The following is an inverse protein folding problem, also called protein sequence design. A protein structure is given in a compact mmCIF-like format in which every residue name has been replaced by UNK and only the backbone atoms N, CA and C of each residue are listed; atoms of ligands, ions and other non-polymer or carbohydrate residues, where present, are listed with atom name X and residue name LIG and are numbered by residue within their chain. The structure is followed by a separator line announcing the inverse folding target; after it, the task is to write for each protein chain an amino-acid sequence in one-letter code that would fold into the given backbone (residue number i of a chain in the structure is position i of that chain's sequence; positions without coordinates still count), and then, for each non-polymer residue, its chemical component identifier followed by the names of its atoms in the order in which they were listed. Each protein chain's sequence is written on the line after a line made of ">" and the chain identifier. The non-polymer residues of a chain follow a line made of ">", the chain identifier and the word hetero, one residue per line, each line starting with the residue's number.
data_IF_411500358236
#
_entry.id   IF_411500358236
#
_cell.length_a   1.000
_cell.length_b   1.000
_cell.length_c   1.000
_cell.angle_alpha   90.00
_cell.angle_beta   90.00
_cell.angle_gamma   90.00
#
_symmetry.space_group_name_H-M   'P 1'
#
loop_
_entity.id
_entity.type
_entity.pdbx_description
1 polymer ?
#
# COMPACT_ATOMS: atom_id res chain seq x y z
N UNK A 1 -3.02 -19.21 -10.21
CA UNK A 1 -1.66 -19.22 -9.87
C UNK A 1 -1.84 -20.02 -8.43
N UNK A 2 -0.98 -20.41 -7.70
CA UNK A 2 -1.20 -21.00 -6.99
C UNK A 2 0.17 -20.00 -5.88
N UNK A 3 0.35 -20.70 -4.58
CA UNK A 3 1.32 -20.13 -3.48
C UNK A 3 2.66 -20.35 -4.01
N UNK A 4 3.09 -21.11 -4.78
CA UNK A 4 4.66 -21.47 -5.10
C UNK A 4 5.00 -20.43 -5.95
N UNK A 5 4.25 -19.95 -6.80
CA UNK A 5 4.42 -18.88 -7.98
C UNK A 5 5.20 -17.32 -7.13
N UNK A 6 4.28 -17.01 -5.67
CA UNK A 6 4.81 -15.82 -4.94
C UNK A 6 5.86 -16.04 -4.15
N UNK A 7 6.76 -17.24 -4.09
CA UNK A 7 7.91 -17.26 -4.05
C UNK A 7 8.91 -17.25 -4.54
N UNK A 8 8.82 -16.77 -6.11
CA UNK A 8 9.82 -16.14 -6.68
C UNK A 8 10.37 -14.58 -6.34
N UNK A 9 11.33 -14.04 -6.59
CA UNK A 9 11.58 -12.75 -6.40
C UNK A 9 10.29 -11.95 -7.08
N UNK A 10 10.28 -11.02 -6.40
CA UNK A 10 8.91 -10.36 -7.09
C UNK A 10 9.01 -9.24 -8.31
N UNK A 11 10.58 -8.80 -8.76
CA UNK A 11 10.87 -8.28 -10.16
C UNK A 11 10.62 -9.43 -11.44
N UNK A 12 10.88 -10.65 -10.85
CA UNK A 12 9.86 -11.79 -12.20
C UNK A 12 8.77 -11.98 -11.40
N UNK A 13 7.96 -11.90 -10.89
CA UNK A 13 6.53 -11.78 -10.82
C UNK A 13 6.38 -10.66 -11.73
N UNK A 14 6.45 -9.42 -11.59
CA UNK A 14 5.91 -8.70 -11.83
C UNK A 14 6.24 -8.57 -13.63
N UNK A 15 7.55 -9.22 -14.16
CA UNK A 15 7.69 -9.67 -15.44
C UNK A 15 6.84 -10.07 -16.09
N UNK A 16 6.43 -11.59 -15.56
CA UNK A 16 5.73 -12.41 -15.59
C UNK A 16 3.67 -12.03 -16.10
N UNK A 17 3.88 -11.10 -14.80
CA UNK A 17 2.00 -10.45 -15.00
C UNK A 17 2.10 -9.22 -15.96
N UNK A 18 3.04 -9.22 -16.55
CA UNK A 18 3.46 -8.14 -17.37
C UNK A 18 3.49 -6.03 -16.79
N UNK A 19 4.28 -6.37 -15.99
CA UNK A 19 4.09 -5.08 -15.45
C UNK A 19 4.92 -4.22 -16.04
N UNK A 20 4.77 -2.83 -16.47
CA UNK A 20 6.18 -1.88 -16.65
C UNK A 20 6.62 -0.85 -15.62
N UNK A 21 6.00 -2.04 -14.50
CA UNK A 21 7.27 -0.79 -13.56
C UNK A 21 8.02 -0.10 -14.08
N UNK A 22 9.67 -0.57 -14.55
CA UNK A 22 10.42 -0.08 -14.19
C UNK A 22 10.22 1.19 -15.84
N UNK A 23 9.42 1.09 -16.76
CA UNK A 23 9.26 1.88 -17.47
C UNK A 23 8.43 3.35 -17.22
N UNK A 24 7.56 3.01 -16.32
CA UNK A 24 6.73 3.74 -15.63
C UNK A 24 7.89 4.65 -14.76
N UNK A 25 8.33 4.27 -13.96
CA UNK A 25 8.95 5.29 -12.81
C UNK A 25 10.47 6.00 -13.48
N UNK A 26 11.24 5.18 -14.77
CA UNK A 26 12.15 5.53 -15.45
C UNK A 26 11.16 7.64 -16.12
N UNK A 27 9.79 7.46 -16.49
CA UNK A 27 8.73 8.06 -17.23
C UNK A 27 9.00 9.23 -15.83
N UNK A 28 8.41 8.87 -14.68
CA UNK A 28 7.81 9.62 -13.21
C UNK A 28 9.57 10.48 -13.05
N UNK A 29 10.51 9.92 -13.07
CA UNK A 29 11.41 10.47 -12.84
C UNK A 29 11.90 11.69 -13.33
N UNK A 30 12.02 11.05 -14.99
CA UNK A 30 12.28 12.62 -16.16
C UNK A 30 11.43 13.30 -15.68
N UNK A 31 10.11 13.12 -15.23
CA UNK A 31 9.24 14.42 -15.22
C UNK A 31 9.50 15.26 -13.59
N UNK A 32 9.99 14.40 -12.87
CA UNK A 32 10.14 14.77 -11.82
C UNK A 32 11.72 15.91 -12.20
N UNK A 33 12.71 15.42 -12.61
CA UNK A 33 13.85 16.08 -12.72
C UNK A 33 13.76 17.48 -13.58
N UNK A 34 12.36 17.75 -14.68
CA UNK A 34 12.02 18.56 -15.12
C UNK A 34 11.42 19.92 -14.88
N UNK A 35 11.11 19.11 -13.87
CA UNK A 35 9.88 20.37 -13.05
C UNK A 35 10.93 20.80 -11.90
N UNK A 36 12.34 20.55 -11.92
CA UNK A 36 13.01 21.12 -10.81
C UNK A 36 13.31 22.29 -11.32
N UNK A 37 13.68 23.28 -9.97
CA UNK A 37 14.52 24.86 -10.49
C UNK A 37 15.80 24.79 -10.19
N UNK A 38 16.46 24.82 -11.48
CA UNK A 38 18.17 24.77 -12.03
C UNK A 38 18.89 25.33 -10.55
N UNK A 39 19.23 24.40 -10.02
CA UNK A 39 20.68 24.61 -8.68
C UNK A 39 19.99 24.03 -7.64
N UNK A 40 19.17 23.56 -7.46
CA UNK A 40 18.74 22.42 -6.15
C UNK A 40 19.07 21.27 -5.95
N UNK A 41 20.20 20.96 -4.82
CA UNK A 41 20.65 19.47 -4.75
C UNK A 41 19.51 19.20 -3.69
N UNK A 42 18.70 18.11 -4.15
CA UNK A 42 18.17 17.38 -3.53
C UNK A 42 18.62 16.30 -3.05
N UNK A 43 18.47 15.46 -2.21
CA UNK A 43 18.87 14.18 -1.76
C UNK A 43 17.69 13.02 -2.33
N UNK A 44 18.23 12.07 -2.93
CA UNK A 44 17.13 11.01 -3.52
C UNK A 44 16.40 10.67 -1.87
N UNK A 45 14.67 10.71 -2.58
CA UNK A 45 14.10 10.98 -1.58
C UNK A 45 13.40 11.81 -0.97
N UNK A 46 14.25 13.21 -1.36
CA UNK A 46 13.26 14.33 -1.64
C UNK A 46 12.40 15.20 -2.87
N UNK A 47 12.41 14.24 -3.92
CA UNK A 47 11.79 14.82 -5.13
C UNK A 47 10.43 14.04 -5.24
N UNK A 48 10.02 15.62 -4.87
CA UNK A 48 8.49 15.99 -5.18
C UNK A 48 7.87 15.79 -6.65
N UNK A 49 7.16 14.58 -6.87
CA UNK A 49 6.52 14.73 -7.88
C UNK A 49 5.16 15.37 -7.71
N UNK A 50 5.12 16.21 -8.31
CA UNK A 50 3.94 17.87 -8.48
C UNK A 50 3.22 17.92 -7.23
N UNK A 51 4.35 18.20 -6.65
CA UNK A 51 4.50 18.58 -4.92
C UNK A 51 4.26 17.72 -3.89
N UNK A 52 3.96 16.77 -4.37
CA UNK A 52 3.77 15.82 -3.66
C UNK A 52 5.18 14.19 -3.36
N UNK A 53 5.60 14.26 -1.81
CA UNK A 53 6.04 12.73 -1.59
C UNK A 53 5.29 11.58 -2.41
N UNK A 54 6.09 11.08 -3.61
CA UNK A 54 5.39 10.19 -4.29
C UNK A 54 6.54 9.20 -4.33
N UNK A 55 7.94 9.25 -3.55
CA UNK A 55 9.15 8.47 -3.93
C UNK A 55 9.67 7.82 -5.12
N UNK A 56 9.16 8.68 -6.22
CA UNK A 56 10.06 8.43 -7.53
C UNK A 56 11.38 8.81 -7.14
N UNK A 57 11.97 7.85 -8.15
CA UNK A 57 13.50 8.12 -8.24
C UNK A 57 14.46 6.59 -7.25
N UNK A 58 13.20 6.33 -6.31
CA UNK A 58 13.70 4.76 -5.50
C UNK A 58 13.65 3.76 -6.23
N UNK A 59 14.23 2.66 -6.19
CA UNK A 59 13.94 1.34 -6.74
C UNK A 59 12.82 0.83 -6.25
N UNK A 60 11.52 0.50 -7.25
CA UNK A 60 10.89 0.08 -7.15
C UNK A 60 10.43 -1.26 -6.75
N UNK A 61 11.44 -2.29 -6.43
CA UNK A 61 11.81 -3.15 -5.67
C UNK A 61 11.77 -3.13 -3.72
N UNK A 62 12.83 -1.96 -3.57
CA UNK A 62 12.64 -1.66 -2.02
C UNK A 62 11.45 -0.84 -1.77
N UNK A 63 10.34 -0.10 -2.72
CA UNK A 63 9.49 0.70 -2.03
C UNK A 63 8.01 -0.55 -1.86
N UNK A 64 7.90 -1.37 -2.90
CA UNK A 64 6.93 -1.81 -3.18
C UNK A 64 6.99 -3.21 -2.12
N UNK A 65 5.87 -3.56 -1.49
CA UNK A 65 5.96 -4.90 -0.72
C UNK A 65 6.17 -6.39 -1.18
N UNK A 66 7.25 -7.06 -1.18
CA UNK A 66 7.39 -8.35 -2.12
C UNK A 66 5.64 -9.16 -2.06
N UNK A 67 5.34 -9.77 -2.86
CA UNK A 67 4.60 -10.87 -3.17
C UNK A 67 4.39 -11.77 -2.22
N UNK A 68 6.17 -12.52 -1.49
CA UNK A 68 5.70 -13.49 -0.41
C UNK A 68 5.37 -13.09 0.97
N UNK A 69 5.93 -11.35 1.28
CA UNK A 69 5.47 -11.22 2.36
C UNK A 69 3.79 -10.66 2.13
N UNK A 70 3.41 -10.18 1.27
CA UNK A 70 1.42 -10.25 1.79
C UNK A 70 0.90 -11.60 1.57
N UNK A 71 1.43 -12.64 0.69
CA UNK A 71 0.60 -13.71 0.62
C UNK A 71 1.28 -14.52 2.46
N UNK A 72 1.98 -14.65 2.84
CA UNK A 72 2.32 -14.68 4.75
C UNK A 72 1.37 -13.98 5.32
N UNK A 73 1.00 -12.60 5.02
CA UNK A 73 0.69 -11.50 6.55
C UNK A 73 -0.92 -12.22 5.62
N UNK A 74 -1.46 -12.40 4.43
CA UNK A 74 -2.79 -12.82 4.29
C UNK A 74 -2.97 -13.95 4.72
N UNK A 75 -2.29 -15.36 4.98
CA UNK A 75 -2.09 -16.17 5.51
C UNK A 75 -2.45 -15.99 7.11
N UNK A 76 -1.73 -15.63 8.01
CA UNK A 76 -1.93 -15.12 9.12
C UNK A 76 -3.41 -13.94 9.13
N UNK A 77 -3.71 -13.18 8.53
CA UNK A 77 -4.82 -12.60 8.60
C UNK A 77 -6.06 -13.78 8.51
N UNK A 78 -6.34 -14.49 7.49
CA UNK A 78 -7.35 -15.46 6.80
C UNK A 78 -8.43 -14.79 6.79
N UNK A 79 -8.66 -13.87 5.45
CA UNK A 79 -9.61 -13.16 5.28
C UNK A 79 -10.69 -13.99 4.38
N UNK A 80 -11.84 -13.30 4.80
CA UNK A 80 -13.09 -14.42 4.29
C UNK A 80 -14.00 -13.69 3.53
N UNK A 81 -14.59 -14.43 2.64
CA UNK A 81 -15.55 -14.25 1.65
C UNK A 81 -16.47 -12.90 2.38
N UNK A 82 -16.34 -11.97 1.26
CA UNK A 82 -16.64 -10.79 1.29
C UNK A 82 -16.32 -9.97 2.58
N UNK A 83 -14.95 -10.18 3.31
CA UNK A 83 -14.43 -8.92 3.71
C UNK A 83 -13.40 -8.37 2.89
N UNK A 84 -13.58 -6.46 3.23
CA UNK A 84 -12.65 -5.48 2.59
C UNK A 84 -11.21 -5.20 3.04
N UNK A 85 -10.54 -5.71 2.21
CA UNK A 85 -9.08 -5.05 2.36
C UNK A 85 -8.86 -3.82 1.60
N UNK A 86 -7.94 -2.77 2.58
CA UNK A 86 -7.78 -1.43 1.37
C UNK A 86 -6.67 -1.25 2.18
N UNK A 87 -5.75 -1.02 0.97
CA UNK A 87 -4.44 -1.04 0.88
C UNK A 87 -4.21 0.80 1.06
N UNK A 88 -2.85 1.53 1.74
CA UNK A 88 -2.82 2.75 1.92
C UNK A 88 -1.69 3.12 1.03
N UNK A 89 -1.73 3.96 -0.29
CA UNK A 89 -0.22 3.57 -1.16
C UNK A 89 -0.37 2.31 -1.59
N UNK A 90 -1.02 2.19 -2.42
CA UNK A 90 -0.87 0.45 -3.12
C UNK A 90 0.09 0.62 -4.17
N UNK A 91 0.55 1.45 -4.60
CA UNK A 91 1.48 1.52 -5.48
C UNK A 91 0.76 0.70 -7.08
N UNK A 92 1.23 -0.20 -7.29
CA UNK A 92 0.60 -0.97 -8.38
C UNK A 92 0.05 -1.77 -7.90
N UNK A 93 -0.56 -2.29 -6.94
CA UNK A 93 -1.67 -3.14 -6.68
C UNK A 93 -1.42 -4.54 -6.49
N UNK A 94 -0.12 -4.87 -6.05
CA UNK A 94 0.52 -6.01 -5.84
C UNK A 94 -0.01 -6.80 -4.92
N UNK A 95 -0.83 -6.13 -3.80
CA UNK A 95 -1.85 -7.16 -2.59
C UNK A 95 -3.22 -7.55 -3.25
N UNK A 96 -3.40 -6.80 -4.20
CA UNK A 96 -4.83 -7.18 -4.87
C UNK A 96 -4.65 -8.28 -5.80
N UNK A 97 -3.17 -8.24 -6.15
CA UNK A 97 -2.98 -9.62 -7.12
C UNK A 97 -2.28 -10.61 -6.26
N UNK A 98 -2.11 -10.75 -5.20
CA UNK A 98 -2.08 -11.76 -3.83
C UNK A 98 -3.53 -12.66 -3.29
N UNK A 99 -4.61 -11.42 -2.84
CA UNK A 99 -5.64 -11.56 -3.06
C UNK A 99 -6.63 -12.05 -4.12
N UNK A 100 -6.44 -12.02 -5.57
CA UNK A 100 -7.12 -12.46 -6.47
C UNK A 100 -6.88 -14.03 -6.29
N UNK A 101 -5.73 -13.89 -6.40
CA UNK A 101 -5.08 -15.66 -6.43
C UNK A 101 -4.90 -16.66 -5.04
N UNK A 102 -5.15 -15.68 -4.04
CA UNK A 102 -5.02 -16.77 -3.07
C UNK A 102 -6.74 -17.04 -2.15
N UNK A 103 -7.27 -15.70 -2.36
CA UNK A 103 -8.79 -15.26 -1.51
C UNK A 103 -9.36 -14.66 -2.84
N UNK A 104 -9.83 -15.35 -3.25
CA UNK A 104 -10.43 -14.44 -5.21
C UNK A 104 -12.15 -13.87 -4.68
N UNK A 105 -12.58 -14.83 -3.15
CA UNK A 105 -14.18 -13.44 -3.17
C UNK A 105 -13.73 -12.49 -1.42
N UNK A 106 -12.60 -12.27 -1.33
CA UNK A 106 -12.33 -10.89 -0.41
C UNK A 106 -11.92 -9.43 -1.61
N UNK A 107 -12.74 -8.76 -1.18
CA UNK A 107 -12.49 -7.17 -2.00
C UNK A 107 -11.48 -6.25 -1.76
N UNK A 108 -11.09 -5.99 -2.36
CA UNK A 108 -9.96 -5.35 -2.61
C UNK A 108 -9.72 -3.41 -3.08
N UNK A 109 -9.33 -2.67 -2.34
CA UNK A 109 -9.38 -1.30 -2.45
C UNK A 109 -8.00 -0.79 -2.10
N UNK A 110 -7.89 -0.70 -3.34
CA UNK A 110 -6.06 0.07 -3.22
C UNK A 110 -5.86 1.53 -3.73
N UNK A 111 -5.41 2.45 -2.84
CA UNK A 111 -5.42 4.02 -2.83
C UNK A 111 -4.19 4.68 -3.13
N UNK A 112 -3.88 5.23 -4.63
CA UNK A 112 -2.71 5.66 -4.66
C UNK A 112 -2.62 6.33 -5.54
N UNK A 113 -1.38 7.94 -4.74
CA UNK A 113 -1.51 9.37 -5.57
C UNK A 113 -0.91 9.36 -6.82
N UNK A 114 -0.50 8.39 -7.08
CA UNK A 114 0.70 8.60 -8.67
C UNK A 114 -0.36 7.70 -9.60
N UNK A 115 -1.03 8.33 -10.66
CA UNK A 115 -1.91 7.91 -11.66
C UNK A 115 -1.29 6.94 -12.57
N UNK A 116 -0.03 7.01 -12.96
CA UNK A 116 0.33 6.43 -13.67
C UNK A 116 0.54 4.95 -13.34
N UNK A 117 0.65 4.78 -11.82
CA UNK A 117 0.87 3.86 -11.04
C UNK A 117 -0.65 2.50 -10.94
N UNK A 118 -1.34 3.70 -10.80
CA UNK A 118 -2.88 3.49 -10.62
C UNK A 118 -3.57 2.89 -12.30
N UNK A 119 -2.91 3.64 -13.02
CA UNK A 119 -3.66 3.01 -14.76
C UNK A 119 -3.01 1.39 -14.76
N UNK A 120 -1.69 1.29 -14.75
CA UNK A 120 -1.17 -0.20 -14.70
C UNK A 120 -1.32 -1.18 -13.59
N UNK A 121 -1.75 -0.71 -12.68
CA UNK A 121 -2.34 -1.94 -11.79
C UNK A 121 -3.93 -2.31 -12.19
N UNK A 122 -4.19 -1.45 -12.82
CA UNK A 122 -5.94 -1.63 -13.41
C UNK A 122 -5.43 -2.14 -14.42
N UNK A 123 -4.44 -2.05 -15.12
CA UNK A 123 -4.54 -2.47 -16.94
C UNK A 123 -4.44 -3.95 -16.44
N UNK A 124 -3.25 -4.55 -15.53
CA UNK A 124 -3.04 -5.83 -14.94
C UNK A 124 -4.14 -6.43 -14.12
N UNK A 125 -4.95 -6.18 -13.37
CA UNK A 125 -6.10 -5.99 -12.91
C UNK A 125 -7.12 -6.47 -13.93
N UNK A 126 -7.44 -5.64 -14.70
CA UNK A 126 -8.45 -5.99 -16.09
C UNK A 126 -7.55 -7.48 -16.89
N UNK A 127 -6.61 -7.24 -17.16
CA UNK A 127 -5.95 -8.93 -18.28
C UNK A 127 -5.88 -9.89 -17.26
N UNK A 128 -5.86 -10.08 -15.84
CA UNK A 128 -6.21 -10.87 -15.05
C UNK A 128 -7.35 -11.34 -14.08
N UNK A 129 -8.18 -11.07 -14.91
CA UNK A 129 -10.37 -11.17 -14.76
C UNK A 129 -9.98 -10.74 -13.30
N UNK A 130 -9.83 -10.09 -12.52
CA UNK A 130 -9.33 -9.13 -10.89
C UNK A 130 -10.96 -8.58 -10.65
N UNK A 131 -11.91 -9.02 -10.36
CA UNK A 131 -13.08 -9.08 -10.11
C UNK A 131 -13.18 -7.93 -8.84
N UNK A 132 -13.05 -8.73 -8.03
CA UNK A 132 -13.08 -8.03 -6.16
C UNK A 132 -12.05 -6.84 -6.12
N UNK A 133 -11.45 -6.62 -7.18
CA UNK A 133 -10.13 -4.85 -6.84
C UNK A 133 -9.87 -4.32 -7.79
N UNK A 134 -9.83 -3.01 -7.44
CA UNK A 134 -9.70 -1.76 -8.03
C UNK A 134 -8.83 -0.57 -7.30
N UNK A 135 -8.20 -0.05 -8.14
CA UNK A 135 -7.13 1.31 -7.81
C UNK A 135 -7.52 2.02 -7.69
N UNK A 136 -7.91 3.37 -7.21
CA UNK A 136 -8.09 4.66 -7.11
C UNK A 136 -7.25 5.20 -7.36
N UNK A 137 -7.31 6.14 -8.00
CA UNK A 137 -6.26 7.63 -7.76
C UNK A 137 -6.84 8.46 -6.62
N UNK A 138 -6.13 8.77 -5.58
CA UNK A 138 -6.42 9.27 -4.72
C UNK A 138 -5.56 10.37 -3.62
N UNK A 139 -5.43 11.34 -3.29
CA UNK A 139 -4.88 12.11 -2.70
C UNK A 139 -5.19 11.66 -0.94
N UNK A 140 -4.91 10.80 0.03
CA UNK A 140 -5.22 10.11 1.39
C UNK A 140 -5.24 11.62 2.18
N UNK A 141 -4.49 13.00 1.82
CA UNK A 141 -4.71 14.28 2.63
C UNK A 141 -5.93 14.83 1.79
N UNK A 142 -6.59 14.85 0.93
CA UNK A 142 -7.76 15.42 0.24
C UNK A 142 -9.01 15.71 1.42
N UNK A 143 -9.21 16.64 1.97
CA UNK A 143 -9.94 16.89 3.32
C UNK A 143 -11.84 16.54 2.20
N UNK A 144 -11.91 16.02 1.45
CA UNK A 144 -13.07 15.03 0.91
C UNK A 144 -13.21 13.96 0.82
N UNK A 145 -11.95 13.30 1.16
CA UNK A 145 -11.13 11.99 1.13
C UNK A 145 -11.96 11.23 2.55
N UNK A 146 -12.76 10.33 2.51
CA UNK A 146 -13.09 9.65 3.83
C UNK A 146 -12.77 7.93 3.55
N UNK A 147 -11.51 7.18 4.85
CA UNK A 147 -11.70 6.06 4.82
C UNK A 147 -12.61 5.28 4.55
N UNK A 148 -13.12 4.35 3.56
CA UNK A 148 -13.78 3.29 3.47
C UNK A 148 -13.99 2.74 4.97
N UNK A 149 -15.34 1.95 5.42
CA UNK A 149 -15.18 1.06 6.05
C UNK A 149 -14.87 -0.35 5.40
N UNK A 150 -13.97 -0.75 6.55
CA UNK A 150 -12.95 -2.34 5.59
C UNK A 150 -12.33 -2.93 7.15
N UNK A 151 -12.16 -4.38 6.54
CA UNK A 151 -11.53 -5.53 7.87
C UNK A 151 -10.11 -5.46 8.30
N UNK A 152 -9.53 -4.69 7.05
CA UNK A 152 -8.57 -4.73 7.49
C UNK A 152 -7.68 -3.58 6.01
N UNK A 153 -6.78 -2.92 6.82
CA UNK A 153 -6.05 -1.60 6.87
C UNK A 153 -4.64 -1.90 6.42
N UNK A 154 -4.07 -1.48 5.20
CA UNK A 154 -2.60 -1.44 5.00
C UNK A 154 -1.83 -0.65 4.84
N UNK A 155 -1.15 -0.05 5.55
CA UNK A 155 -0.19 1.13 5.46
C UNK A 155 1.09 0.86 5.73
N UNK A 156 2.08 0.80 4.71
CA UNK A 156 3.60 1.39 4.41
C UNK A 156 4.10 2.48 4.18
N UNK A 157 4.67 3.21 4.95
CA UNK A 157 5.31 4.46 4.84
C UNK A 157 5.07 5.34 3.95
N UNK A 158 3.76 5.15 2.79
CA UNK A 158 3.44 5.25 1.83
C UNK A 158 3.96 7.53 1.49
N UNK A 159 4.08 7.72 3.07
CA UNK A 159 4.00 9.82 2.46
C UNK A 159 5.22 9.94 3.86
N UNK A 160 4.77 11.26 3.89
CA UNK A 160 5.67 11.54 5.02
C UNK A 160 4.88 11.34 6.37
N UNK A 161 5.43 11.70 7.72
CA UNK A 161 4.48 11.35 9.53
C UNK A 161 3.32 11.77 9.33
N UNK A 162 2.92 13.33 9.25
CA UNK A 162 1.62 14.02 9.14
C UNK A 162 0.58 13.17 8.41
N UNK A 163 1.06 12.45 7.26
CA UNK A 163 -0.20 11.70 6.70
C UNK A 163 -0.63 10.48 7.20
N UNK A 164 0.77 9.73 7.66
CA UNK A 164 0.70 8.42 8.64
C UNK A 164 -0.47 8.81 9.59
N UNK A 165 -0.34 9.71 10.54
CA UNK A 165 -0.94 10.73 11.58
C UNK A 165 -2.55 11.06 11.14
N UNK A 166 -2.36 11.52 10.28
CA UNK A 166 -4.08 12.05 9.42
C UNK A 166 -4.75 10.43 8.97
N UNK A 167 -4.10 9.05 8.29
CA UNK A 167 -4.54 8.01 8.37
C UNK A 167 -5.46 7.24 9.80
N UNK A 168 -4.22 7.47 10.72
CA UNK A 168 -4.21 6.86 11.65
C UNK A 168 -5.79 7.73 13.03
N UNK A 169 -5.52 8.80 12.67
CA UNK A 169 -6.67 9.77 12.85
C UNK A 169 -8.17 9.22 12.71
N UNK A 170 -8.15 8.97 11.38
CA UNK A 170 -9.26 9.00 10.46
C UNK A 170 -9.69 7.38 11.31
N UNK A 171 -9.00 6.76 11.07
CA UNK A 171 -9.09 4.75 11.76
C UNK A 171 -9.56 5.12 13.42
N UNK A 172 -8.63 5.57 14.20
CA UNK A 172 -9.12 6.25 15.48
C UNK A 172 -10.96 6.37 15.51
N UNK A 173 -11.41 7.40 14.65
CA UNK A 173 -12.57 7.81 14.60
C UNK A 173 -13.65 6.91 14.55
N UNK A 174 -13.22 5.39 13.57
CA UNK A 174 -14.23 4.87 12.91
C UNK A 174 -14.08 3.41 14.15
N UNK A 175 -13.28 3.88 15.44
CA UNK A 175 -13.52 2.45 16.43
C UNK A 175 -14.75 2.28 17.17
N UNK A 176 -15.52 3.45 17.08
CA UNK A 176 -16.67 3.08 17.84
C UNK A 176 -17.85 2.08 17.21
N UNK A 177 -17.69 2.50 15.93
CA UNK A 177 -18.43 1.25 15.41
C UNK A 177 -17.99 0.12 14.39
N UNK A 178 -16.91 -0.07 14.50
CA UNK A 178 -16.40 -1.06 13.67
C UNK A 178 -14.84 -1.68 14.54
N UNK A 179 -15.01 -2.67 14.48
CA UNK A 179 -13.46 -3.61 14.50
C UNK A 179 -12.88 -3.95 13.17
N UNK A 180 -11.47 -3.84 13.29
CA UNK A 180 -10.50 -3.80 11.96
C UNK A 180 -9.18 -4.10 12.20
N UNK A 181 -8.61 -4.26 11.20
CA UNK A 181 -6.77 -4.58 11.84
C UNK A 181 -6.33 -3.92 11.28
N UNK A 182 -5.11 -3.38 11.42
CA UNK A 182 -4.38 -2.39 11.03
C UNK A 182 -2.93 -3.46 10.75
N UNK A 183 -2.35 -3.24 9.52
CA UNK A 183 -1.40 -3.76 9.16
C UNK A 183 -0.04 -2.75 8.70
N UNK A 184 0.45 -2.37 9.65
CA UNK A 184 1.73 -1.58 9.78
C UNK A 184 3.09 -1.85 8.70
N UNK A 185 3.68 -1.55 8.21
CA UNK A 185 4.74 -1.65 7.32
C UNK A 185 5.93 -0.75 7.30
N UNK A 186 7.01 -1.10 7.53
CA UNK A 186 7.95 -0.09 7.44
C UNK A 186 8.14 1.06 8.98
N UNK A 187 9.31 1.55 9.72
CA UNK A 187 9.80 2.04 10.60
C UNK A 187 8.50 3.17 10.73
N UNK A 188 8.28 3.75 10.11
CA UNK A 188 7.95 5.42 10.22
C UNK A 188 6.47 4.42 11.33
N UNK A 189 5.22 4.06 10.13
CA UNK A 189 3.93 3.55 10.68
C UNK A 189 3.91 2.92 11.73
N UNK A 190 5.02 2.04 12.11
CA UNK A 190 4.96 0.98 13.13
C UNK A 190 5.29 2.27 14.67
N UNK A 191 6.38 2.64 14.47
CA UNK A 191 6.94 3.34 15.56
C UNK A 191 5.52 4.56 15.74
N UNK A 192 5.25 4.92 14.73
CA UNK A 192 3.56 6.13 15.24
C UNK A 192 2.63 5.41 15.73
N UNK A 193 2.65 3.96 15.42
CA UNK A 193 1.28 3.49 16.54
C UNK A 193 1.79 3.16 17.56
N UNK A 194 2.62 2.49 18.13
CA UNK A 194 3.53 2.27 19.12
C UNK A 194 3.71 3.23 20.05
N UNK A 195 3.87 4.64 19.44
CA UNK A 195 4.18 5.74 20.94
C UNK A 195 2.64 6.59 20.71
N UNK A 196 2.00 6.55 19.74
CA UNK A 196 1.12 7.69 19.54
C UNK A 196 -0.33 7.52 19.54
N UNK A 197 -0.30 5.62 19.44
CA UNK A 197 -2.02 5.03 19.30
C UNK A 197 -1.78 4.25 20.16
N UNK A 198 -1.95 4.76 21.56
CA UNK A 198 -2.51 3.39 22.39
C UNK A 198 -3.65 2.95 22.62
N UNK A 199 -4.42 3.05 21.46
CA UNK A 199 -5.75 2.06 21.12
C UNK A 199 -5.86 0.99 20.45
N UNK A 200 -4.72 1.14 19.23
CA UNK A 200 -4.09 -0.10 18.87
C UNK A 200 -3.55 -1.53 19.74
N UNK A 201 -2.39 -0.63 20.73
CA UNK A 201 -1.66 -1.64 21.73
C UNK A 201 -1.97 -1.77 22.65
N UNK A 202 -3.36 -1.34 23.18
CA UNK A 202 -3.06 -1.91 24.66
C UNK A 202 -4.70 -3.10 24.63
N UNK A 203 -5.80 -2.83 23.91
CA UNK A 203 -6.77 -3.81 23.87
C UNK A 203 -6.19 -5.37 23.67
N UNK A 204 -5.37 -5.62 22.26
CA UNK A 204 -5.50 -7.04 21.61
C UNK A 204 -3.73 -6.92 21.58
N UNK A 205 -3.43 -8.57 21.93
CA UNK A 205 -1.76 -9.00 21.04
C UNK A 205 -2.21 -8.44 19.51
N UNK A 206 -0.79 -7.63 20.08
CA UNK A 206 0.11 -7.14 18.69
C UNK A 206 1.01 -8.13 18.26
N UNK A 207 0.93 -8.53 16.49
CA UNK A 207 1.87 -9.77 16.18
C UNK A 207 2.41 -8.99 15.39
N UNK A 208 4.11 -8.95 15.68
CA UNK A 208 5.04 -8.69 15.28
C UNK A 208 5.79 -9.30 14.70
N UNK A 209 6.39 -8.48 13.85
CA UNK A 209 7.65 -9.40 12.99
C UNK A 209 8.29 -8.29 12.39
N UNK A 210 9.54 -8.74 11.45
CA UNK A 210 10.96 -8.71 11.14
C UNK A 210 10.33 -6.67 10.37
N UNK A 211 9.30 -7.06 9.01
CA UNK A 211 9.10 -5.81 8.47
C UNK A 211 7.82 -5.19 8.74
N UNK A 212 6.99 -5.96 9.03
CA UNK A 212 5.24 -5.68 9.66
C UNK A 212 4.85 -6.09 11.23
N UNK A 213 3.62 -5.04 11.39
CA UNK A 213 3.09 -5.68 12.96
C UNK A 213 1.98 -5.59 11.90
N UNK A 214 1.00 -6.18 12.77
CA UNK A 214 -0.39 -7.02 12.79
C UNK A 214 -1.09 -5.93 13.92
N UNK A 215 -2.18 -4.64 14.18
CA UNK A 215 -2.70 -4.53 15.39
C UNK A 215 -3.84 -4.91 15.21
N UNK A 216 -5.02 -5.29 16.08
CA UNK A 216 -6.01 -5.64 15.88
C UNK A 216 -6.74 -4.70 17.08
N UNK A 217 -8.60 -4.01 16.84
CA UNK A 217 -8.89 -3.06 17.09
C UNK A 217 -10.58 -3.87 17.17
#
# INVERSE_FOLDING_TARGET
>A
MDRPFFNLDSEQIDLKLGFEINRIESLLLSEAKNLRPLGTMANFGEILHKGHQTWVGLDPQILNTPYIEFAEICDQLQPKTGEVVVDLGAGYGRLGIVLHFLYSDVMFKGYELVGERVIEGNRIFKNFQVKNGELFQEDLMNPLFSLPVANYYFLYDYGKVEHIRHTLSQLEDMTDHHHFKVIARGKGARSIIEHEHPWLTSLNEVIHKNNYSIYAF
#
